data_IF_444410440154
#
_entry.id   IF_444410440154
#
_cell.length_a   1.000
_cell.length_b   1.000
_cell.length_c   1.000
_cell.angle_alpha   90.00
_cell.angle_beta   90.00
_cell.angle_gamma   90.00
#
_symmetry.space_group_name_H-M   'P 1'
#
loop_
_entity.id
_entity.type
_entity.pdbx_description
1 polymer ?
#
# COMPACT_ATOMS: atom_id res chain seq x y z
N UNK A 1 -21.55 9.56 5.86
CA UNK A 1 -19.88 8.96 5.79
C UNK A 1 -19.96 8.44 6.75
N UNK A 2 -19.76 6.77 6.40
CA UNK A 2 -19.25 5.80 7.03
C UNK A 2 -17.86 5.50 7.25
N UNK A 3 -17.32 5.11 8.35
CA UNK A 3 -15.89 4.54 8.86
C UNK A 3 -15.20 4.68 7.63
N UNK A 4 -15.49 3.73 6.41
CA UNK A 4 -14.47 3.63 5.54
C UNK A 4 -14.45 4.15 4.43
N UNK A 5 -15.47 5.71 4.13
CA UNK A 5 -15.22 6.54 3.21
C UNK A 5 -14.20 7.40 4.15
N UNK A 6 -14.33 8.23 4.92
CA UNK A 6 -13.47 8.95 5.48
C UNK A 6 -11.75 8.45 5.49
N UNK A 7 -11.29 6.96 5.94
CA UNK A 7 -10.31 6.25 6.03
C UNK A 7 -9.76 6.25 4.61
N UNK A 8 -10.66 6.21 3.58
CA UNK A 8 -10.18 6.23 1.81
C UNK A 8 -9.83 7.70 1.63
N UNK A 9 -10.75 8.70 2.03
CA UNK A 9 -10.32 10.09 1.69
C UNK A 9 -9.28 10.31 2.66
N UNK A 10 -8.71 10.41 3.84
CA UNK A 10 -7.14 10.31 4.64
C UNK A 10 -5.83 9.98 4.01
N UNK A 11 -6.34 8.38 3.44
CA UNK A 11 -5.58 8.07 2.40
C UNK A 11 -5.40 8.70 1.16
N UNK A 12 -6.08 9.02 0.67
CA UNK A 12 -5.96 9.77 -0.95
C UNK A 12 -5.53 11.41 -0.36
N UNK A 13 -6.02 11.52 0.33
CA UNK A 13 -5.39 13.17 0.96
C UNK A 13 -3.84 13.30 1.29
N UNK A 14 -3.51 12.39 1.65
CA UNK A 14 -1.60 11.61 2.06
C UNK A 14 -1.24 11.36 0.93
N UNK A 15 -1.29 10.60 -0.37
CA UNK A 15 -1.01 10.29 -1.31
C UNK A 15 -0.95 11.35 -2.01
N UNK A 16 -2.10 12.19 -2.24
CA UNK A 16 -2.31 13.44 -3.73
C UNK A 16 -1.07 14.02 -3.61
N UNK A 17 -0.11 14.45 -2.77
CA UNK A 17 1.12 15.31 -2.91
C UNK A 17 1.73 14.44 -3.32
N UNK A 18 1.78 13.09 -3.73
CA UNK A 18 3.15 11.80 -4.58
C UNK A 18 2.59 11.24 -5.69
N UNK A 19 1.21 11.68 -5.92
CA UNK A 19 0.74 10.78 -7.06
C UNK A 19 1.37 11.08 -8.18
N UNK A 20 1.58 10.30 -9.37
CA UNK A 20 1.77 11.39 -10.90
C UNK A 20 0.81 11.75 -11.37
N UNK A 21 0.83 12.64 -12.37
CA UNK A 21 -0.32 12.88 -13.58
C UNK A 21 -0.89 11.94 -14.12
N UNK A 22 -2.21 11.18 -13.98
CA UNK A 22 -3.11 10.38 -14.38
C UNK A 22 -2.84 8.84 -13.62
N UNK A 23 -1.87 9.04 -12.74
CA UNK A 23 -1.70 7.68 -11.42
C UNK A 23 -3.45 7.74 -10.80
N UNK A 24 -3.85 6.42 -10.89
CA UNK A 24 -4.94 6.02 -10.05
C UNK A 24 -4.62 5.11 -8.72
N UNK A 25 -5.39 5.68 -7.85
CA UNK A 25 -5.30 4.80 -6.13
C UNK A 25 -5.92 3.95 -6.86
N UNK A 26 -5.57 2.31 -6.86
CA UNK A 26 -6.51 1.23 -6.69
C UNK A 26 -7.02 0.67 -4.80
N UNK A 27 -6.03 1.15 -3.69
CA UNK A 27 -6.39 0.52 -2.70
C UNK A 27 -5.38 1.12 -1.90
N UNK A 28 -5.56 1.47 -0.61
CA UNK A 28 -4.70 1.74 0.61
C UNK A 28 -5.14 1.48 2.20
N UNK A 29 -3.87 1.26 2.77
CA UNK A 29 -4.38 0.86 3.78
C UNK A 29 -2.56 1.17 4.77
N UNK A 30 -3.02 1.02 6.24
CA UNK A 30 -1.85 1.65 7.25
C UNK A 30 -1.10 0.25 7.95
N UNK A 31 0.31 0.50 8.18
CA UNK A 31 0.90 -0.50 8.48
C UNK A 31 1.69 -0.12 9.15
N UNK A 32 1.89 -0.93 9.92
CA UNK A 32 3.15 -0.51 11.77
C UNK A 32 4.37 -0.67 11.55
N UNK A 33 5.27 -0.03 11.86
CA UNK A 33 6.97 -0.42 11.36
C UNK A 33 7.38 -0.64 12.80
N UNK A 34 7.21 -2.17 13.32
CA UNK A 34 8.30 -2.19 14.23
C UNK A 34 7.72 -3.58 14.90
N UNK A 35 8.40 -3.75 16.52
CA UNK A 35 8.21 -5.19 17.21
C UNK A 35 7.02 -4.68 17.79
N UNK A 36 6.97 -3.54 18.69
CA UNK A 36 6.22 -2.84 20.08
C UNK A 36 5.15 -1.81 19.93
N UNK A 37 4.13 -2.72 20.10
CA UNK A 37 3.01 -2.08 20.16
C UNK A 37 2.68 -0.17 21.25
N UNK A 38 3.24 0.21 21.00
CA UNK A 38 2.74 1.11 22.10
C UNK A 38 3.69 2.59 21.41
N UNK A 39 4.90 2.50 20.29
CA UNK A 39 5.54 3.99 19.81
C UNK A 39 5.81 3.78 18.09
N UNK A 40 4.59 2.63 17.71
CA UNK A 40 5.15 2.01 16.28
C UNK A 40 4.70 3.29 15.39
N UNK A 41 5.75 4.27 14.41
CA UNK A 41 5.28 4.78 13.68
C UNK A 41 4.41 4.06 12.64
N UNK A 42 3.33 4.68 12.18
CA UNK A 42 2.49 4.39 11.24
C UNK A 42 2.63 4.87 10.34
N UNK A 43 2.57 3.91 8.86
CA UNK A 43 2.98 4.10 7.50
C UNK A 43 1.40 3.92 6.95
N UNK A 44 1.12 5.08 5.99
CA UNK A 44 0.07 4.68 4.84
C UNK A 44 0.39 4.53 3.44
N UNK A 45 0.35 3.54 3.46
CA UNK A 45 0.17 2.45 2.20
C UNK A 45 -0.68 2.76 0.99
N UNK A 46 -0.19 3.41 0.14
CA UNK A 46 -0.97 3.93 -1.14
C UNK A 46 -0.59 2.76 -2.63
N UNK A 47 -1.67 2.01 -2.76
CA UNK A 47 -1.06 1.25 -4.26
C UNK A 47 -2.07 1.74 -5.40
N UNK A 48 -1.16 1.90 -6.52
CA UNK A 48 -1.48 2.78 -7.21
C UNK A 48 -1.39 1.69 -8.80
N UNK A 49 -1.88 1.72 -9.97
CA UNK A 49 -1.60 1.28 -10.89
C UNK A 49 -0.40 1.30 -11.46
N UNK A 50 0.71 2.75 -10.91
CA UNK A 50 2.24 2.79 -11.17
C UNK A 50 3.11 2.43 -10.11
N UNK A 51 2.66 2.89 -8.79
CA UNK A 51 3.59 2.11 -7.59
C UNK A 51 2.91 1.61 -6.43
N UNK A 52 3.87 1.63 -5.47
CA UNK A 52 3.56 1.05 -4.51
C UNK A 52 4.19 2.94 -3.49
N UNK A 53 3.05 3.78 -2.99
CA UNK A 53 3.75 4.76 -1.92
C UNK A 53 3.58 4.07 -0.56
N UNK A 54 4.37 4.27 0.05
CA UNK A 54 4.64 4.39 1.54
C UNK A 54 4.78 5.83 2.30
N UNK A 55 3.93 6.72 2.28
CA UNK A 55 3.86 8.03 3.44
C UNK A 55 3.97 7.90 4.74
N UNK A 56 5.14 7.80 5.84
CA UNK A 56 5.42 7.85 7.04
C UNK A 56 6.00 8.90 7.73
N UNK A 57 6.68 8.82 8.45
CA UNK A 57 7.41 9.35 9.51
C UNK A 57 8.77 10.10 8.72
N UNK A 58 9.38 9.02 8.45
CA UNK A 58 10.59 8.97 7.63
C UNK A 58 10.37 9.63 6.09
N UNK A 59 9.28 10.12 5.78
CA UNK A 59 9.09 11.16 4.70
C UNK A 59 8.41 9.49 3.72
N UNK A 60 7.64 10.52 2.62
CA UNK A 60 7.22 9.39 1.50
C UNK A 60 8.55 8.79 0.69
N UNK A 61 8.10 7.57 0.17
CA UNK A 61 8.48 6.51 -0.30
C UNK A 61 8.07 6.00 -1.68
N UNK A 62 8.86 5.40 -2.76
CA UNK A 62 7.73 4.87 -4.02
C UNK A 62 8.63 4.02 -4.15
N UNK A 63 7.93 2.79 -4.28
CA UNK A 63 8.70 1.79 -4.76
C UNK A 63 7.65 0.66 -6.19
N UNK A 64 8.60 0.00 -6.76
CA UNK A 64 7.91 -0.47 -8.00
C UNK A 64 6.13 -1.01 -7.27
N UNK A 65 5.42 -1.17 -8.39
CA UNK A 65 4.24 -1.41 -8.56
C UNK A 65 4.09 -2.90 -8.54
N UNK A 66 5.32 -4.09 -8.82
CA UNK A 66 5.25 -5.22 -9.05
C UNK A 66 5.67 -6.42 -7.66
N UNK A 67 5.17 -5.54 -6.92
CA UNK A 67 5.46 -6.65 -5.39
C UNK A 67 3.56 -7.13 -5.37
N UNK A 68 3.99 -8.34 -5.10
CA UNK A 68 2.53 -9.03 -4.05
C UNK A 68 2.95 -8.95 -2.39
N UNK A 69 1.90 -8.62 -1.56
CA UNK A 69 1.82 -8.45 -0.41
C UNK A 69 1.90 -10.30 0.21
N UNK A 70 1.27 -10.40 -0.74
CA UNK A 70 1.08 -12.55 -0.03
C UNK A 70 -0.51 -11.98 0.80
N UNK A 71 -1.17 -13.57 0.81
CA UNK A 71 -2.02 -14.01 1.28
C UNK A 71 -2.43 -13.74 2.81
N UNK A 72 -2.85 -12.57 3.93
CA UNK A 72 -2.90 -12.04 4.83
C UNK A 72 -3.49 -13.37 5.95
N UNK A 73 -2.70 -13.47 7.01
CA UNK A 73 -3.34 -14.49 8.11
C UNK A 73 -3.26 -14.18 9.32
N UNK A 74 -3.90 -14.54 10.30
CA UNK A 74 -3.88 -14.13 11.57
C UNK A 74 -4.28 -13.00 12.15
N UNK A 75 -4.19 -12.21 13.22
CA UNK A 75 -4.12 -11.04 13.66
C UNK A 75 -3.38 -9.57 13.12
N UNK A 76 -2.41 -10.25 12.66
CA UNK A 76 -1.65 -9.37 11.48
C UNK A 76 -0.91 -9.51 10.81
N UNK A 77 -0.70 -9.13 9.56
CA UNK A 77 -0.17 -9.60 8.04
C UNK A 77 1.37 -9.16 8.33
N UNK A 78 2.33 -9.80 8.29
CA UNK A 78 4.09 -9.01 7.90
C UNK A 78 4.52 -9.12 6.85
N UNK A 79 4.60 -7.97 6.47
CA UNK A 79 4.85 -7.36 4.81
C UNK A 79 6.73 -7.02 5.56
N UNK A 80 7.32 -7.99 3.90
CA UNK A 80 9.24 -7.44 4.06
C UNK A 80 9.56 -6.79 2.99
N UNK A 81 9.46 -5.10 2.77
CA UNK A 81 9.72 -4.38 1.59
C UNK A 81 11.60 -4.26 2.30
N UNK A 82 11.34 -2.59 2.55
CA UNK A 82 12.99 -2.18 3.04
C UNK A 82 13.00 -2.23 4.39
N UNK A 83 11.95 -2.53 5.54
CA UNK A 83 11.39 -3.42 6.74
C UNK A 83 10.34 -3.81 7.15
N UNK A 84 10.43 -4.62 8.07
CA UNK A 84 9.10 -5.19 8.18
C UNK A 84 8.02 -4.66 8.73
N UNK A 85 6.76 -4.78 8.02
CA UNK A 85 5.56 -3.68 8.36
C UNK A 85 4.86 -4.95 8.94
N UNK A 86 3.97 -4.36 10.02
CA UNK A 86 2.94 -4.98 10.49
C UNK A 86 1.65 -4.26 10.26
N UNK A 87 0.32 -4.81 9.20
CA UNK A 87 -0.77 -4.77 8.39
C UNK A 87 -1.65 -6.03 9.63
N UNK A 88 -2.57 -4.55 10.23
CA UNK A 88 -3.70 -5.07 11.30
C UNK A 88 -4.76 -5.89 10.41
N UNK A 89 -5.54 -7.26 10.55
CA UNK A 89 -6.59 -7.65 10.24
C UNK A 89 -7.96 -7.08 9.85
N UNK A 90 -7.90 -5.87 9.79
CA UNK A 90 -8.91 -5.03 9.66
C UNK A 90 -8.81 -4.04 8.04
N UNK A 91 -7.50 -4.53 7.39
CA UNK A 91 -6.99 -3.76 6.09
C UNK A 91 -6.18 -5.27 5.17
N UNK A 92 -6.74 -6.53 5.46
CA UNK A 92 -6.44 -7.75 4.67
C UNK A 92 -7.19 -7.56 3.44
N UNK A 93 -8.81 -7.01 3.41
CA UNK A 93 -9.26 -6.89 2.35
C UNK A 93 -8.51 -6.06 1.04
N UNK A 94 -8.21 -4.57 1.65
CA UNK A 94 -6.96 -4.05 1.06
C UNK A 94 -5.58 -4.83 0.40
N UNK A 95 -5.09 -5.45 1.67
CA UNK A 95 -4.25 -6.63 0.76
C UNK A 95 -4.40 -7.21 -0.50
N UNK A 96 -5.46 -8.20 -0.16
CA UNK A 96 -6.03 -9.29 -1.00
C UNK A 96 -6.59 -8.48 -2.30
N UNK A 97 -7.41 -7.25 -2.10
CA UNK A 97 -7.29 -6.33 -3.27
C UNK A 97 -6.05 -5.97 -4.44
N UNK A 98 -5.21 -5.22 -3.60
CA UNK A 98 -3.69 -4.81 -4.04
C UNK A 98 -3.12 -6.20 -4.49
N UNK A 99 -3.35 -7.32 -4.37
CA UNK A 99 -2.86 -8.34 -5.02
C UNK A 99 -3.52 -8.96 -6.47
N UNK A 100 -4.65 -8.81 -6.04
CA UNK A 100 -5.69 -9.16 -7.27
C UNK A 100 -5.89 -8.08 -8.15
N UNK A 101 -5.40 -6.68 -7.77
CA UNK A 101 -5.16 -5.85 -8.75
C UNK A 101 -3.88 -5.91 -9.86
N UNK A 102 -2.74 -6.57 -8.82
CA UNK A 102 -1.64 -7.04 -9.81
C UNK A 102 -2.15 -7.73 -10.89
N UNK A 103 -2.27 -9.03 -10.12
CA UNK A 103 -2.69 -9.99 -11.07
C UNK A 103 -3.77 -9.88 -12.61
N UNK A 104 -4.50 -8.98 -12.07
CA UNK A 104 -5.38 -8.58 -13.33
C UNK A 104 -4.35 -7.69 -14.13
N UNK A 105 -3.73 -6.69 -13.62
CA UNK A 105 -2.76 -5.90 -14.75
C UNK A 105 -1.84 -6.64 -15.29
N UNK A 106 -1.24 -7.87 -15.04
CA UNK A 106 -0.53 -8.58 -15.38
C UNK A 106 -0.99 -9.44 -16.60
N UNK A 107 -2.12 -10.33 -16.21
CA UNK A 107 -2.81 -10.57 -17.21
C UNK A 107 -3.19 -9.42 -18.51
N UNK A 108 -3.89 -8.33 -17.90
CA UNK A 108 -3.71 -7.78 -19.37
C UNK A 108 -2.49 -7.27 -19.99
N UNK A 109 -1.16 -7.36 -19.84
CA UNK A 109 -0.21 -7.13 -19.88
C UNK A 109 -0.05 -5.48 -19.39
N UNK A 110 -0.59 -4.76 -18.87
CA UNK A 110 -0.42 -3.53 -18.41
C UNK A 110 0.55 -3.23 -17.29
N UNK A 111 1.60 -4.08 -16.97
CA UNK A 111 2.72 -3.48 -16.40
C UNK A 111 3.77 -2.33 -16.35
N UNK A 112 3.83 -1.25 -15.87
CA UNK A 112 4.38 -0.33 -15.76
C UNK A 112 5.97 -1.04 -16.43
N UNK A 113 6.37 -0.56 -17.86
CA UNK A 113 7.61 -0.82 -17.90
C UNK A 113 8.77 -0.41 -16.48
N UNK A 114 9.04 -1.38 -15.90
CA UNK A 114 10.60 -1.37 -15.07
C UNK A 114 11.62 -1.25 -15.97
N UNK A 115 11.83 -0.43 -16.76
CA UNK A 115 12.78 0.02 -17.47
C UNK A 115 13.45 0.81 -17.30
N UNK A 116 14.34 0.95 -16.45
CA UNK A 116 15.92 0.70 -16.58
C UNK A 116 16.56 1.93 -16.22
N UNK A 117 17.83 2.04 -15.38
CA UNK A 117 18.78 2.66 -15.28
C UNK A 117 19.50 2.18 -14.08
#
# INVERSE_FOLDING_TARGET
MGYQERRAELIAKRAAPHLEPGERIQTGFIAQNGWWIFTVPVATFVVTDRAILIVGGDGPRRLPRDFLFGEPTGLYHTIELDRTYKVHRQYFPEITAADEALRDMRARGDLPDSEQS
#
